data_IF_324674406320
#
_entry.id   IF_324674406320
#
_cell.length_a   1.000
_cell.length_b   1.000
_cell.length_c   1.000
_cell.angle_alpha   90.00
_cell.angle_beta   90.00
_cell.angle_gamma   90.00
#
_symmetry.space_group_name_H-M   'P 1'
#
loop_
_entity.id
_entity.type
_entity.pdbx_description
1 polymer ?
#
# COMPACT_ATOMS: atom_id res chain seq x y z
N UNK A 1 -1.20 12.19 -12.28
CA UNK A 1 -1.56 11.71 -11.00
C UNK A 1 -1.03 11.73 -9.78
N UNK A 2 -0.10 12.52 -9.11
CA UNK A 2 0.47 11.86 -7.57
C UNK A 2 -0.70 11.55 -6.45
N UNK A 3 -1.02 10.52 -6.14
CA UNK A 3 -1.59 9.95 -5.10
C UNK A 3 -0.68 10.49 -3.56
N UNK A 4 -0.95 11.40 -2.78
CA UNK A 4 0.18 12.04 -1.74
C UNK A 4 0.23 10.47 -0.74
N UNK A 5 0.99 10.04 -0.38
CA UNK A 5 1.44 9.36 0.65
C UNK A 5 1.06 10.10 1.58
N UNK A 6 0.07 9.19 2.67
CA UNK A 6 -0.46 9.30 4.50
C UNK A 6 0.99 9.08 5.13
N UNK A 7 1.38 7.89 5.09
CA UNK A 7 2.28 7.14 5.89
C UNK A 7 3.41 6.70 5.24
N UNK A 8 4.73 6.88 5.58
CA UNK A 8 6.00 6.21 5.12
C UNK A 8 6.82 5.45 6.36
N UNK A 9 7.44 4.25 5.95
CA UNK A 9 8.00 3.20 7.10
C UNK A 9 9.26 3.31 6.85
N UNK A 10 10.23 3.09 7.45
CA UNK A 10 11.65 2.40 7.30
C UNK A 10 11.45 0.61 7.07
N UNK A 11 10.60 0.24 6.26
CA UNK A 11 10.38 -1.15 6.21
C UNK A 11 10.40 -1.73 4.67
N UNK A 12 10.83 -2.65 4.47
CA UNK A 12 10.91 -3.47 2.90
C UNK A 12 9.34 -3.68 2.65
N UNK A 13 8.99 -3.60 1.61
CA UNK A 13 7.54 -3.40 1.10
C UNK A 13 6.63 -4.79 1.82
N UNK A 14 7.60 -5.94 1.30
CA UNK A 14 6.65 -7.57 1.84
C UNK A 14 6.52 -7.15 3.41
N UNK A 15 7.24 -6.64 3.87
CA UNK A 15 7.28 -6.50 5.42
C UNK A 15 6.07 -5.77 5.96
N UNK A 16 6.06 -4.20 5.58
CA UNK A 16 4.94 -3.53 5.29
C UNK A 16 3.98 -3.93 5.01
N UNK A 17 4.04 -4.75 3.87
CA UNK A 17 2.31 -5.27 3.31
C UNK A 17 2.07 -6.09 4.80
N UNK A 18 2.56 -7.06 5.13
CA UNK A 18 2.03 -7.94 6.18
C UNK A 18 1.88 -7.37 7.73
N UNK A 19 2.65 -6.85 7.89
CA UNK A 19 2.21 -5.52 9.23
C UNK A 19 1.07 -4.64 8.90
N UNK A 20 0.79 -4.02 7.13
CA UNK A 20 -0.17 -3.63 7.31
C UNK A 20 -1.41 -4.44 7.37
N UNK A 21 -1.57 -5.51 6.55
CA UNK A 21 -3.18 -6.49 6.76
C UNK A 21 -3.25 -6.89 8.25
N UNK A 22 -1.72 -7.21 8.62
CA UNK A 22 -2.29 -7.76 10.31
C UNK A 22 -3.09 -6.43 11.02
N UNK A 23 -2.87 -5.08 10.98
CA UNK A 23 -3.05 -3.97 11.53
C UNK A 23 -5.03 -3.83 11.13
N UNK A 24 -4.93 -3.69 9.87
CA UNK A 24 -5.92 -3.58 9.15
C UNK A 24 -7.04 -4.78 10.01
N UNK A 25 -6.62 -5.80 9.61
CA UNK A 25 -7.33 -7.03 10.62
C UNK A 25 -7.64 -7.18 11.90
N UNK A 26 -6.74 -6.46 12.39
CA UNK A 26 -7.06 -6.46 14.02
C UNK A 26 -8.39 -4.96 14.44
N UNK A 27 -8.29 -4.12 13.45
CA UNK A 27 -9.16 -3.24 13.60
C UNK A 27 -10.77 -3.44 12.93
N UNK A 28 -10.98 -5.26 12.03
CA UNK A 28 -12.06 -5.60 11.72
C UNK A 28 -12.29 -4.83 10.20
N UNK A 29 -10.87 -4.37 9.78
CA UNK A 29 -10.54 -4.39 8.26
C UNK A 29 -10.91 -5.66 7.45
N UNK A 30 -10.97 -5.40 6.21
CA UNK A 30 -10.90 -6.36 5.61
C UNK A 30 -9.76 -6.21 3.99
N UNK A 31 -8.57 -6.57 4.38
CA UNK A 31 -7.47 -6.40 3.11
C UNK A 31 -7.51 -7.31 2.06
N UNK A 32 -7.77 -7.27 0.74
CA UNK A 32 -7.88 -8.13 -0.81
C UNK A 32 -6.79 -7.55 -1.37
N UNK A 33 -5.74 -8.31 -1.94
CA UNK A 33 -4.16 -7.92 -2.27
C UNK A 33 -5.06 -8.32 -4.09
N UNK A 34 -5.39 -7.11 -4.66
CA UNK A 34 -5.37 -7.04 -6.17
C UNK A 34 -4.38 -6.87 -7.38
N UNK A 35 -3.51 -6.82 -6.39
CA UNK A 35 -2.67 -6.35 -7.82
C UNK A 35 -0.96 -6.72 -6.98
N UNK A 36 -0.08 -6.87 -7.29
CA UNK A 36 1.57 -7.04 -7.57
C UNK A 36 2.13 -6.90 -8.11
N UNK A 37 3.26 -5.58 -8.49
CA UNK A 37 4.21 -5.53 -9.80
C UNK A 37 5.29 -6.50 -9.26
N UNK A 38 5.59 -7.07 -8.56
CA UNK A 38 7.06 -8.12 -8.32
C UNK A 38 5.86 -9.14 -9.01
N UNK A 39 4.88 -9.64 -9.37
CA UNK A 39 4.27 -11.10 -9.84
C UNK A 39 4.12 -10.49 -11.11
N UNK A 40 3.64 -8.95 -11.68
CA UNK A 40 3.15 -8.36 -12.77
C UNK A 40 4.53 -8.36 -13.50
N UNK A 41 5.88 -8.09 -13.55
CA UNK A 41 6.51 -7.92 -13.96
C UNK A 41 7.15 -9.27 -14.50
N UNK A 42 7.05 -10.33 -13.90
CA UNK A 42 7.36 -11.23 -14.78
C UNK A 42 6.52 -11.74 -16.09
N UNK A 43 5.82 -10.83 -16.26
CA UNK A 43 4.86 -10.83 -17.69
C UNK A 43 4.48 -9.59 -18.19
N UNK A 44 5.79 -8.59 -18.20
CA UNK A 44 6.31 -7.33 -18.67
C UNK A 44 7.63 -7.37 -18.87
N UNK A 45 8.13 -6.53 -19.99
CA UNK A 45 9.52 -6.73 -20.00
C UNK A 45 10.07 -5.03 -19.99
N UNK A 46 9.33 -4.06 -20.20
CA UNK A 46 9.13 -2.80 -20.22
C UNK A 46 9.12 -2.21 -19.34
N UNK A 47 9.37 -2.09 -17.45
CA UNK A 47 9.20 -0.69 -17.02
C UNK A 47 10.50 0.08 -16.83
N UNK A 48 9.82 1.46 -16.54
CA UNK A 48 10.53 2.39 -16.92
C UNK A 48 11.25 3.00 -15.57
N UNK A 49 11.22 2.02 -14.83
CA UNK A 49 12.47 2.37 -13.28
C UNK A 49 13.69 2.07 -13.89
N UNK A 50 14.13 3.78 -13.48
CA UNK A 50 15.99 3.92 -13.38
C UNK A 50 16.82 3.16 -13.70
N UNK A 51 16.66 2.07 -12.51
CA UNK A 51 17.35 0.55 -12.22
C UNK A 51 16.71 -0.37 -12.98
N UNK A 52 16.05 -0.10 -14.02
CA UNK A 52 15.01 -1.45 -14.58
C UNK A 52 15.84 -2.63 -15.17
N UNK A 53 16.06 -3.53 -15.28
CA UNK A 53 16.82 -4.98 -15.21
C UNK A 53 18.24 -4.79 -14.70
N UNK A 54 18.33 -4.03 -13.95
CA UNK A 54 19.68 -4.24 -13.34
C UNK A 54 19.09 -5.27 -11.65
N UNK A 55 20.38 -5.76 -11.05
CA UNK A 55 20.41 -6.34 -9.15
C UNK A 55 19.39 -4.94 -8.63
N UNK A 56 19.75 -3.92 -8.82
CA UNK A 56 19.09 -2.74 -7.46
C UNK A 56 17.82 -2.50 -8.22
N UNK A 57 17.16 -2.61 -8.76
CA UNK A 57 15.67 -2.30 -8.65
C UNK A 57 14.98 -3.32 -7.53
N UNK A 58 14.16 -2.35 -6.40
CA UNK A 58 13.80 -3.11 -5.58
C UNK A 58 13.06 -2.65 -5.68
N UNK A 59 11.84 -1.85 -6.54
CA UNK A 59 10.58 -1.11 -6.64
C UNK A 59 9.72 -2.14 -6.54
N UNK A 60 8.50 -2.12 -5.41
CA UNK A 60 7.21 -2.54 -5.50
C UNK A 60 6.28 -1.84 -5.18
N UNK A 61 5.19 -2.39 -6.14
CA UNK A 61 3.60 -1.54 -5.45
C UNK A 61 2.64 -2.85 -5.73
N UNK A 62 1.96 -2.29 -4.70
CA UNK A 62 1.19 -3.66 -4.07
C UNK A 62 -0.52 -2.72 -4.02
N UNK A 63 -1.44 -3.23 -4.46
CA UNK A 63 -2.15 -2.63 -4.09
C UNK A 63 -3.68 -3.53 -3.61
N UNK A 64 -4.05 -3.09 -1.99
CA UNK A 64 -5.06 -3.91 -1.42
C UNK A 64 -6.30 -2.86 -1.55
N UNK A 65 -7.13 -3.69 -2.00
CA UNK A 65 -8.61 -3.19 -1.82
C UNK A 65 -9.14 -3.85 -0.33
N UNK A 66 -9.48 -2.05 0.52
CA UNK A 66 -9.83 -2.54 1.73
C UNK A 66 -11.29 -2.22 2.06
N UNK A 67 -12.07 -3.10 2.82
CA UNK A 67 -13.28 -3.37 3.13
C UNK A 67 -13.65 -3.05 4.46
N UNK A 68 -14.62 -2.13 4.55
CA UNK A 68 -15.24 -1.97 5.79
C UNK A 68 -16.48 -1.91 6.10
N UNK A 69 -17.57 -1.94 6.67
CA UNK A 69 -18.74 -2.07 6.77
C UNK A 69 -19.34 -1.85 5.48
N UNK A 70 -19.18 -1.20 4.84
CA UNK A 70 -19.70 -0.92 3.64
C UNK A 70 -19.50 -1.39 2.63
N UNK A 71 -20.01 -1.45 1.50
CA UNK A 71 -19.73 -2.97 0.13
C UNK A 71 -18.30 -2.40 -0.43
N UNK A 72 -18.18 -0.60 -0.69
CA UNK A 72 -17.66 -0.33 -1.49
C UNK A 72 -16.33 -0.15 -0.74
N UNK A 73 -14.77 -1.00 -1.28
CA UNK A 73 -13.79 -0.59 -0.47
C UNK A 73 -12.90 0.46 -1.07
N UNK A 74 -11.64 0.84 -0.12
CA UNK A 74 -10.65 2.39 -0.97
C UNK A 74 -9.48 1.26 -1.52
N UNK A 75 -9.21 1.96 -2.53
CA UNK A 75 -7.92 1.08 -2.99
C UNK A 75 -6.11 1.73 -2.42
N UNK A 76 -6.04 0.72 -1.23
CA UNK A 76 -4.51 1.08 -0.61
C UNK A 76 -3.77 0.70 -1.11
N UNK A 77 -2.55 1.43 -1.51
CA UNK A 77 -1.63 1.48 -2.08
C UNK A 77 -0.30 1.63 -1.40
N UNK A 78 0.46 0.42 -1.92
CA UNK A 78 1.90 0.33 -0.71
C UNK A 78 2.69 0.55 -2.09
N UNK A 79 3.91 1.42 -1.91
CA UNK A 79 5.13 1.67 -2.82
C UNK A 79 6.05 1.80 -2.06
N UNK A 80 6.92 0.41 -2.41
CA UNK A 80 8.63 0.40 -1.70
C UNK A 80 9.41 0.62 -3.02
N UNK A 81 10.67 1.25 -2.09
CA UNK A 81 11.35 1.88 -2.84
C UNK A 81 12.79 1.92 -1.61
N UNK A 82 14.10 1.61 -2.34
CA UNK A 82 15.11 1.94 -1.22
C UNK A 82 14.79 1.51 0.12
N UNK A 83 14.20 0.27 0.55
CA UNK A 83 13.77 -0.35 1.92
C UNK A 83 12.93 0.75 2.27
N UNK A 84 12.30 1.14 1.80
CA UNK A 84 11.38 2.37 2.57
C UNK A 84 10.01 1.96 2.05
N UNK A 85 8.70 1.79 2.68
CA UNK A 85 7.53 1.56 2.22
C UNK A 85 6.65 3.17 2.07
N UNK A 86 6.61 3.67 1.52
CA UNK A 86 4.96 4.69 1.17
C UNK A 86 3.72 4.30 1.19
N UNK A 87 2.50 4.43 1.96
CA UNK A 87 1.25 4.11 1.91
C UNK A 87 0.39 5.62 1.51
N UNK A 88 -0.41 5.37 0.63
CA UNK A 88 -1.38 6.05 -0.19
C UNK A 88 -2.92 5.50 -0.65
N UNK A 89 -4.36 6.37 -0.19
CA UNK A 89 -5.37 5.64 -0.80
C UNK A 89 -5.37 6.71 -2.13
N UNK A 90 -5.86 5.59 -3.34
CA UNK A 90 -6.22 6.55 -4.28
C UNK A 90 -7.72 7.36 -4.25
N UNK A 91 -7.00 8.26 -4.90
CA UNK A 91 -7.87 9.66 -4.80
C UNK A 91 -8.28 9.98 -6.19
N UNK A 92 -9.53 8.90 -6.87
CA UNK A 92 -9.87 9.28 -8.39
C UNK A 92 -11.42 10.20 -7.94
N UNK A 93 -11.27 11.03 -8.57
CA UNK A 93 -12.79 12.19 -8.47
C UNK A 93 -14.22 11.74 -8.80
N UNK A 94 -13.79 10.55 -9.88
CA UNK A 94 -15.33 9.47 -9.92
C UNK A 94 -15.26 8.68 -9.25
N UNK A 95 -14.77 8.22 -8.41
CA UNK A 95 -14.68 6.89 -7.42
C UNK A 95 -13.95 7.25 -6.23
N UNK A 96 -14.46 8.53 -5.55
CA UNK A 96 -14.13 8.80 -4.04
C UNK A 96 -14.23 7.41 -2.98
N UNK A 97 -13.52 6.84 -2.74
CA UNK A 97 -13.87 6.42 -1.31
C UNK A 97 -14.09 7.20 -0.09
N UNK A 98 -15.04 6.05 0.70
CA UNK A 98 -15.55 6.70 1.36
C UNK A 98 -15.13 7.39 2.48
N UNK A 99 -14.99 8.53 3.02
CA UNK A 99 -14.33 9.25 4.17
C UNK A 99 -13.98 8.63 5.45
N UNK A 100 -15.19 7.88 6.32
CA UNK A 100 -14.63 7.24 7.28
C UNK A 100 -14.32 5.78 6.85
N UNK A 101 -14.39 4.95 5.88
CA UNK A 101 -13.55 3.59 5.64
C UNK A 101 -11.67 4.77 5.81
N UNK A 102 -11.69 5.72 4.68
CA UNK A 102 -10.66 6.24 4.39
C UNK A 102 -9.93 6.70 6.29
N UNK A 103 -10.51 7.33 6.94
CA UNK A 103 -10.29 7.42 8.19
C UNK A 103 -10.08 6.53 9.40
N UNK A 104 -10.48 5.22 9.18
CA UNK A 104 -9.99 4.18 9.84
C UNK A 104 -9.45 3.19 9.14
N UNK A 105 -8.90 3.82 7.96
CA UNK A 105 -7.69 2.82 7.35
C UNK A 105 -6.23 3.56 7.98
N UNK A 106 -6.57 4.83 7.90
CA UNK A 106 -5.26 5.70 8.62
C UNK A 106 -4.86 5.51 10.06
N UNK A 107 -6.29 5.66 10.67
CA UNK A 107 -6.02 5.46 12.18
C UNK A 107 -5.69 3.63 12.72
N UNK A 108 -6.16 3.03 11.37
CA UNK A 108 -5.38 1.17 11.55
C UNK A 108 -3.96 1.39 11.46
N UNK A 109 -3.25 2.09 10.66
CA UNK A 109 -2.13 2.05 10.51
C UNK A 109 -1.12 3.10 11.20
N UNK A 110 -1.80 4.11 11.27
CA UNK A 110 -1.44 5.15 12.39
C UNK A 110 -0.83 4.61 13.77
N UNK A 111 0.14 3.69 13.60
CA UNK A 111 0.91 3.90 15.17
C UNK A 111 1.80 4.33 14.82
N UNK A 112 1.78 5.52 15.53
CA UNK A 112 3.48 6.09 15.93
C UNK A 112 4.47 5.47 15.83
N UNK A 113 5.60 5.50 14.92
CA UNK A 113 6.68 4.77 15.38
C UNK A 113 6.81 3.95 16.39
N UNK A 114 6.39 2.58 16.47
CA UNK A 114 6.12 2.03 17.63
C UNK A 114 7.12 0.45 17.67
N UNK A 115 8.21 0.81 17.20
CA UNK A 115 9.32 -0.12 17.69
C UNK A 115 10.88 0.80 18.03
N UNK A 116 10.47 1.09 18.98
CA UNK A 116 12.28 1.21 19.23
C UNK A 116 12.23 0.06 20.46
N UNK A 117 12.88 -1.11 19.92
CA UNK A 117 13.90 -2.17 20.89
C UNK A 117 14.77 -2.22 20.35
#
# INVERSE_FOLDING_TARGET
MTTPSFLTVDLPCEVALQAAKKKLSQTGLRALQTFDLHTARHTQQDCPCPNHGTADCDCQMIVLMVYGETPEPAALILHGSDGQTRFSIADDPSQKADRRLVASIKEALDIKSAVSV
#
